data_IF_432261384012
#
_entry.id   IF_432261384012
#
_cell.length_a   1.000
_cell.length_b   1.000
_cell.length_c   1.000
_cell.angle_alpha   90.00
_cell.angle_beta   90.00
_cell.angle_gamma   90.00
#
_symmetry.space_group_name_H-M   'P 1'
#
loop_
_entity.id
_entity.type
_entity.pdbx_description
1 polymer ?
#
# COMPACT_ATOMS: atom_id res chain seq x y z
N UNK A 1 12.62 4.11 -12.33
CA UNK A 1 11.06 3.03 -12.27
C UNK A 1 9.62 3.34 -11.92
N UNK A 2 9.00 4.62 -12.83
CA UNK A 2 8.59 4.29 -14.19
C UNK A 2 7.67 3.39 -13.88
N UNK A 3 6.32 3.05 -13.18
CA UNK A 3 5.29 2.62 -13.56
C UNK A 3 5.37 1.93 -15.07
N UNK A 4 4.87 1.30 -15.86
CA UNK A 4 4.97 0.71 -16.96
C UNK A 4 3.34 1.08 -16.95
N UNK A 5 2.86 2.07 -17.64
CA UNK A 5 1.39 1.94 -18.09
C UNK A 5 1.62 1.55 -19.66
N UNK A 6 1.24 0.61 -19.94
CA UNK A 6 0.95 0.50 -21.29
C UNK A 6 -0.44 0.75 -21.27
N UNK A 7 -1.31 1.74 -22.11
CA UNK A 7 -2.58 1.58 -22.49
C UNK A 7 -2.10 1.89 -24.05
N UNK A 8 -2.78 1.46 -24.66
CA UNK A 8 -2.96 1.82 -26.07
C UNK A 8 -4.37 2.65 -26.09
N UNK A 9 -4.66 3.57 -26.13
CA UNK A 9 -5.62 4.42 -26.68
C UNK A 9 -5.37 4.91 -28.04
N UNK A 10 -6.16 4.93 -28.97
CA UNK A 10 -6.83 5.19 -30.19
C UNK A 10 -7.60 6.78 -29.99
N UNK A 11 -6.83 7.88 -30.20
CA UNK A 11 -7.40 8.61 -30.41
C UNK A 11 -8.93 9.20 -31.09
N UNK A 12 -9.69 9.81 -30.53
CA UNK A 12 -11.06 10.58 -30.95
C UNK A 12 -10.38 11.94 -30.24
N UNK A 13 -10.26 13.02 -31.42
CA UNK A 13 -9.64 14.41 -31.17
C UNK A 13 -11.11 15.18 -30.51
N UNK A 14 -11.07 15.67 -29.10
CA UNK A 14 -12.45 16.87 -29.29
C UNK A 14 -11.51 17.65 -28.64
N UNK A 15 -11.49 18.69 -29.10
CA UNK A 15 -10.59 20.38 -28.72
C UNK A 15 -11.26 20.82 -27.23
N UNK A 16 -10.97 20.57 -26.75
CA UNK A 16 -11.33 21.72 -25.02
C UNK A 16 -9.93 22.03 -24.65
N UNK A 17 -9.75 23.37 -24.91
CA UNK A 17 -9.06 24.32 -24.53
C UNK A 17 -7.90 23.57 -22.79
N UNK A 18 -6.63 23.63 -23.35
CA UNK A 18 -5.91 22.97 -22.18
C UNK A 18 -6.32 24.48 -21.05
N UNK A 19 -6.92 24.35 -19.71
CA UNK A 19 -6.72 25.67 -18.97
C UNK A 19 -5.56 24.40 -17.95
N UNK A 20 -4.57 25.48 -18.28
CA UNK A 20 -2.82 25.47 -17.66
C UNK A 20 -2.60 25.39 -16.09
N UNK A 21 -4.01 25.89 -15.62
CA UNK A 21 -4.06 25.69 -13.96
C UNK A 21 -3.60 24.20 -13.90
N UNK A 22 -2.76 24.36 -12.85
CA UNK A 22 -2.31 23.52 -11.23
C UNK A 22 -3.48 22.93 -10.97
N UNK A 23 -3.67 21.87 -10.81
CA UNK A 23 -5.03 20.50 -10.54
C UNK A 23 -5.08 20.99 -8.86
N UNK A 24 -5.92 21.61 -8.15
CA UNK A 24 -6.11 21.24 -6.75
C UNK A 24 -7.19 20.33 -6.71
N UNK A 25 -7.49 20.10 -5.29
CA UNK A 25 -8.80 19.01 -4.66
C UNK A 25 -10.02 19.96 -4.68
N UNK A 26 -10.95 19.19 -5.58
CA UNK A 26 -12.00 19.37 -5.58
C UNK A 26 -12.71 19.49 -4.87
N UNK A 27 -12.57 18.73 -3.55
CA UNK A 27 -13.44 18.39 -2.52
C UNK A 27 -14.05 19.69 -1.76
N UNK A 28 -15.31 19.47 -1.29
CA UNK A 28 -15.74 20.58 -0.27
C UNK A 28 -15.15 21.02 0.67
N UNK A 29 -14.39 19.77 1.38
CA UNK A 29 -13.30 20.01 2.27
C UNK A 29 -11.98 21.05 2.37
N UNK A 30 -11.92 21.75 0.45
CA UNK A 30 -10.92 22.15 0.53
C UNK A 30 -10.64 23.89 -0.20
N UNK A 31 -10.58 24.52 0.51
CA UNK A 31 -10.35 25.87 -0.28
C UNK A 31 -9.30 26.69 -0.22
N UNK A 32 -8.65 27.22 -1.67
CA UNK A 32 -7.11 27.55 -1.70
C UNK A 32 -6.81 29.03 -0.35
N UNK A 33 -7.61 29.85 -0.44
CA UNK A 33 -8.17 30.88 0.86
C UNK A 33 -7.71 30.63 2.12
N UNK A 34 -8.23 29.66 2.47
CA UNK A 34 -7.65 28.79 3.76
C UNK A 34 -6.36 27.63 4.15
N UNK A 35 -6.00 27.19 3.02
CA UNK A 35 -5.65 26.26 3.14
C UNK A 35 -3.75 26.80 2.88
N UNK A 36 -3.71 27.84 1.77
CA UNK A 36 -2.48 28.12 1.05
C UNK A 36 -1.20 28.58 2.65
N UNK A 37 -0.31 27.59 2.35
CA UNK A 37 0.82 27.94 3.27
C UNK A 37 2.00 26.48 2.69
N UNK A 38 2.73 26.47 3.66
CA UNK A 38 3.63 25.62 3.92
C UNK A 38 3.19 24.99 5.20
N UNK A 39 3.54 22.90 5.26
CA UNK A 39 2.76 22.71 5.96
C UNK A 39 3.42 21.26 6.09
N UNK A 40 3.95 20.90 7.74
CA UNK A 40 4.54 19.55 7.97
C UNK A 40 4.33 18.71 8.37
N UNK A 41 4.36 17.40 7.91
CA UNK A 41 3.83 16.26 8.54
C UNK A 41 4.57 15.91 10.10
N UNK A 42 3.41 15.12 10.58
CA UNK A 42 3.84 14.63 11.69
C UNK A 42 4.28 12.76 11.27
N UNK A 43 5.64 12.69 11.93
CA UNK A 43 6.28 11.12 11.43
C UNK A 43 6.31 10.83 10.31
N UNK A 44 5.92 11.45 9.51
CA UNK A 44 6.02 10.83 7.87
C UNK A 44 7.41 11.40 6.92
N UNK A 45 7.30 12.57 7.77
CA UNK A 45 8.99 13.73 7.01
C UNK A 45 8.44 14.37 6.05
N UNK A 46 7.17 14.37 5.57
CA UNK A 46 6.80 15.63 4.52
C UNK A 46 6.71 16.72 4.78
N UNK A 47 7.13 17.49 3.82
CA UNK A 47 6.33 18.89 3.79
C UNK A 47 6.01 19.47 2.91
N UNK A 48 4.36 19.70 2.55
CA UNK A 48 3.29 20.14 1.27
C UNK A 48 3.25 21.60 1.46
N UNK A 49 3.82 22.44 0.16
CA UNK A 49 3.22 23.60 -0.08
C UNK A 49 1.84 24.16 -1.07
N UNK A 50 1.35 24.34 -0.67
CA UNK A 50 -0.25 24.48 -1.28
C UNK A 50 -0.06 26.34 -1.69
N UNK A 51 -0.39 26.29 -2.86
CA UNK A 51 -0.34 27.91 -3.58
C UNK A 51 -1.57 27.71 -4.86
N UNK A 52 -1.39 29.03 -5.06
CA UNK A 52 -1.94 29.24 -7.08
C UNK A 52 -1.35 28.97 -7.51
N UNK A 53 -0.60 27.98 -7.52
CA UNK A 53 0.80 27.25 -8.39
C UNK A 53 0.34 26.12 -8.57
N UNK A 54 -0.39 25.52 -7.44
CA UNK A 54 -0.79 23.97 -7.02
C UNK A 54 -0.18 23.58 -5.73
N UNK A 55 0.29 22.52 -5.77
CA UNK A 55 0.68 21.56 -4.80
C UNK A 55 2.12 21.38 -4.93
N UNK A 56 2.80 21.03 -3.41
CA UNK A 56 4.31 20.52 -4.45
C UNK A 56 4.54 19.74 -2.76
N UNK A 57 5.09 18.30 -2.89
CA UNK A 57 5.32 17.69 -1.93
C UNK A 57 7.10 17.45 -1.82
N UNK A 58 7.83 17.29 -0.55
CA UNK A 58 8.95 17.54 -0.42
C UNK A 58 9.18 16.35 0.63
N UNK A 59 10.45 15.41 0.43
CA UNK A 59 10.84 14.40 1.67
C UNK A 59 12.18 15.47 2.25
N UNK A 60 12.16 15.43 3.67
CA UNK A 60 12.73 15.39 4.39
C UNK A 60 13.36 15.41 5.81
N UNK A 61 14.25 15.00 6.29
CA UNK A 61 14.96 14.72 7.51
C UNK A 61 16.22 15.17 7.75
N UNK A 62 16.48 14.87 9.03
CA UNK A 62 17.67 16.07 9.56
C UNK A 62 18.70 15.68 8.58
N UNK A 63 19.24 15.18 7.52
CA UNK A 63 19.99 14.98 6.38
C UNK A 63 20.28 15.82 5.40
N UNK A 64 19.06 16.32 4.63
CA UNK A 64 18.68 17.14 3.88
C UNK A 64 16.88 17.43 3.46
N UNK A 65 16.40 18.00 2.47
CA UNK A 65 15.24 18.10 1.90
C UNK A 65 15.60 17.93 0.33
N UNK A 66 14.30 17.41 -0.22
CA UNK A 66 14.43 17.07 -1.54
C UNK A 66 12.74 17.66 -2.41
N UNK A 67 12.36 17.95 -3.04
CA UNK A 67 11.36 17.40 -4.51
C UNK A 67 10.81 16.84 -4.91
N UNK A 68 9.94 16.09 -4.62
CA UNK A 68 9.40 14.76 -5.18
C UNK A 68 9.08 15.02 -6.25
N UNK A 69 9.41 14.61 -7.90
CA UNK A 69 8.99 14.49 -8.86
C UNK A 69 7.69 13.92 -9.16
N UNK A 70 6.26 14.72 -8.56
CA UNK A 70 4.92 14.31 -8.04
C UNK A 70 4.14 15.64 -9.41
N UNK A 71 3.29 15.19 -9.56
CA UNK A 71 2.73 16.36 -9.97
C UNK A 71 1.11 17.06 -8.87
N UNK A 72 1.09 18.19 -9.07
CA UNK A 72 -0.25 18.73 -8.25
C UNK A 72 -1.46 17.73 -8.51
N UNK A 73 -1.63 17.65 -9.36
CA UNK A 73 -2.86 16.58 -10.06
C UNK A 73 -2.91 15.41 -9.23
N UNK A 74 -1.57 14.59 -8.78
CA UNK A 74 -1.09 13.46 -8.14
C UNK A 74 -1.67 13.62 -6.82
N UNK A 75 -1.16 14.85 -6.07
CA UNK A 75 -1.20 15.31 -4.85
C UNK A 75 -2.31 15.42 -4.74
N UNK A 76 -3.05 16.15 -5.16
CA UNK A 76 -4.93 16.50 -4.89
C UNK A 76 -5.36 14.97 -4.99
N UNK A 77 -5.28 14.09 -5.94
CA UNK A 77 -6.06 12.66 -5.87
C UNK A 77 -5.39 12.39 -4.50
N UNK A 78 -4.37 11.78 -4.12
CA UNK A 78 -3.68 11.45 -3.05
C UNK A 78 -3.86 11.94 -1.64
N UNK A 79 -4.59 13.04 -1.35
CA UNK A 79 -4.40 13.91 -0.80
C UNK A 79 -5.81 14.93 -1.16
N UNK A 80 -6.62 14.20 -1.02
CA UNK A 80 -8.30 15.49 -1.58
C UNK A 80 -8.86 15.10 -0.42
N UNK A 81 -8.98 14.47 0.76
CA UNK A 81 -9.90 15.05 1.55
C UNK A 81 -9.19 15.42 2.99
N UNK A 82 -9.59 16.94 3.14
CA UNK A 82 -8.84 17.96 4.07
C UNK A 82 -9.63 18.11 5.08
N UNK A 83 -9.38 17.97 6.64
CA UNK A 83 -9.79 18.10 7.72
C UNK A 83 -9.11 19.54 8.54
N UNK A 84 -9.68 20.26 8.81
CA UNK A 84 -9.06 21.79 9.69
C UNK A 84 -9.75 21.17 11.03
N UNK A 85 -8.41 21.05 11.51
CA UNK A 85 -8.82 20.75 13.12
C UNK A 85 -8.39 21.94 13.67
N UNK A 86 -7.39 22.97 13.27
CA UNK A 86 -7.76 24.59 14.21
C UNK A 86 -6.99 24.98 12.63
N UNK A 87 -6.43 26.41 12.82
CA UNK A 87 -6.12 27.27 12.20
C UNK A 87 -4.59 27.18 11.65
N UNK A 88 -3.82 26.35 12.78
CA UNK A 88 -2.34 25.59 12.34
C UNK A 88 -2.29 24.47 11.78
N UNK A 89 -3.37 23.66 12.38
CA UNK A 89 -3.09 21.97 12.36
C UNK A 89 -4.56 21.56 11.28
N UNK A 90 -4.04 20.63 10.13
CA UNK A 90 -4.38 20.17 9.44
C UNK A 90 -4.81 18.33 9.04
N UNK A 91 -5.74 17.90 8.87
CA UNK A 91 -5.49 16.38 8.49
C UNK A 91 -6.08 15.93 7.13
N UNK A 92 -5.47 15.52 6.50
CA UNK A 92 -5.14 15.00 4.98
C UNK A 92 -5.49 13.44 4.46
N UNK A 93 -5.95 13.00 3.84
CA UNK A 93 -6.04 11.94 3.53
C UNK A 93 -6.68 11.65 1.99
N UNK A 94 -6.69 10.24 1.89
CA UNK A 94 -7.17 10.38 -0.14
C UNK A 94 -8.63 9.67 -0.04
N UNK A 95 -9.43 9.26 0.92
CA UNK A 95 -10.17 9.06 1.26
C UNK A 95 -10.78 9.36 2.74
N UNK A 96 -12.02 9.20 3.30
CA UNK A 96 -12.48 9.88 4.43
C UNK A 96 -11.82 8.47 5.40
N UNK A 97 -12.47 7.86 4.96
CA UNK A 97 -11.49 6.61 5.82
C UNK A 97 -10.07 5.85 5.57
N UNK A 98 -9.64 6.47 4.81
CA UNK A 98 -8.10 6.27 4.68
C UNK A 98 -6.98 6.75 5.61
N UNK A 99 -5.98 6.02 5.57
CA UNK A 99 -4.55 7.05 6.28
C UNK A 99 -4.82 8.36 6.26
N UNK A 100 -4.80 8.97 7.79
CA UNK A 100 -4.75 10.12 7.57
C UNK A 100 -3.08 10.79 8.03
N UNK A 101 -2.48 12.09 7.44
CA UNK A 101 -1.92 12.65 7.80
C UNK A 101 -1.93 14.00 8.05
N UNK A 102 -1.52 14.19 9.60
CA UNK A 102 -1.71 15.04 9.97
C UNK A 102 -0.36 16.20 9.79
N UNK A 103 -1.03 17.41 9.87
CA UNK A 103 -0.28 18.50 9.51
C UNK A 103 0.25 19.61 10.12
N UNK A 104 1.35 20.68 10.14
CA UNK A 104 1.25 21.90 11.07
C UNK A 104 1.55 22.88 10.39
N UNK A 105 1.52 23.68 10.15
CA UNK A 105 1.63 25.41 9.46
C UNK A 105 3.09 25.79 9.71
N UNK A 106 3.90 25.92 9.08
CA UNK A 106 5.11 26.09 9.04
C UNK A 106 4.95 28.11 9.03
N UNK A 107 5.68 28.68 9.97
CA UNK A 107 5.81 30.00 9.81
C UNK A 107 6.39 30.62 8.24
N UNK A 108 6.58 31.77 8.70
CA UNK A 108 7.52 32.20 6.97
C UNK A 108 8.46 31.78 7.31
N UNK A 109 8.93 31.81 8.13
CA UNK A 109 10.79 31.99 8.79
C UNK A 109 11.25 30.75 8.27
N UNK A 110 10.17 29.52 9.01
CA UNK A 110 10.39 28.48 9.02
C UNK A 110 10.48 27.67 7.11
N UNK A 111 8.99 28.13 6.71
CA UNK A 111 8.98 27.94 5.04
C UNK A 111 9.96 28.22 4.45
N UNK A 112 10.93 28.78 4.35
CA UNK A 112 12.10 29.26 3.62
C UNK A 112 12.79 28.05 3.45
N UNK A 113 12.93 27.17 4.66
CA UNK A 113 13.51 25.88 3.90
C UNK A 113 13.57 25.30 3.18
N UNK A 114 12.20 25.52 2.43
CA UNK A 114 11.97 24.44 0.90
C UNK A 114 12.79 25.35 0.33
N UNK A 115 13.05 26.31 -0.20
CA UNK A 115 13.80 26.94 -1.39
C UNK A 115 15.77 26.85 -0.93
N UNK A 116 15.63 25.51 0.21
CA UNK A 116 17.20 24.88 -0.14
C UNK A 116 16.86 23.44 -0.27
N UNK A 117 15.29 22.74 -0.39
CA UNK A 117 15.27 21.48 -0.88
C UNK A 117 15.93 21.50 -2.46
N UNK A 118 16.25 20.09 -2.57
CA UNK A 118 17.32 19.49 -3.52
C UNK A 118 15.89 19.36 -4.96
N UNK A 119 16.09 19.91 -6.16
CA UNK A 119 15.33 19.46 -6.87
C UNK A 119 15.39 18.75 -7.83
N UNK A 120 16.63 18.15 -7.79
CA UNK A 120 17.20 17.65 -9.20
C UNK A 120 18.00 16.67 -8.18
N UNK A 121 17.99 14.95 -9.39
CA UNK A 121 18.77 14.01 -9.01
C UNK A 121 20.45 14.31 -8.38
N UNK A 122 20.07 13.62 -6.59
CA UNK A 122 21.80 13.89 -6.16
C UNK A 122 22.63 12.96 -6.79
N UNK A 123 23.59 12.96 -7.27
CA UNK A 123 24.60 12.24 -7.86
C UNK A 123 25.89 11.99 -6.97
N UNK A 124 25.64 12.54 -5.61
CA UNK A 124 26.74 12.61 -4.79
C UNK A 124 26.55 11.04 -4.13
N UNK A 125 27.55 9.97 -4.22
CA UNK A 125 26.86 8.23 -3.22
C UNK A 125 27.00 8.92 -1.39
N UNK A 126 27.67 9.82 -0.99
CA UNK A 126 27.56 9.73 0.18
C UNK A 126 26.58 10.41 0.68
N UNK A 127 26.22 11.59 0.49
CA UNK A 127 25.43 12.20 0.62
C UNK A 127 23.74 11.42 0.37
N UNK A 128 23.87 10.68 -0.60
CA UNK A 128 22.46 9.93 -0.68
C UNK A 128 22.61 8.64 0.70
N UNK A 129 23.94 8.02 0.58
CA UNK A 129 24.18 7.56 1.56
C UNK A 129 23.80 7.84 2.87
N UNK A 130 24.10 8.97 2.90
CA UNK A 130 23.60 10.20 4.48
C UNK A 130 22.12 9.57 4.72
N UNK A 131 21.57 10.38 3.30
CA UNK A 131 19.98 10.62 3.86
C UNK A 131 19.55 9.54 3.59
N UNK A 132 19.89 8.35 3.08
CA UNK A 132 19.21 6.97 3.79
C UNK A 132 18.97 6.72 4.96
N UNK A 133 20.08 6.19 5.51
CA UNK A 133 20.49 6.36 6.42
C UNK A 133 19.79 7.32 7.62
N UNK A 134 19.59 8.33 7.82
CA UNK A 134 18.95 9.08 8.34
C UNK A 134 17.41 9.00 7.85
N UNK A 135 16.99 8.53 7.10
CA UNK A 135 15.21 8.52 6.46
C UNK A 135 14.88 7.34 7.50
N UNK A 136 16.05 5.85 7.13
CA UNK A 136 15.36 4.54 7.62
C UNK A 136 15.88 4.79 9.77
N UNK A 137 16.46 5.75 10.24
CA UNK A 137 16.70 6.05 11.02
C UNK A 137 15.15 7.07 11.84
N UNK A 138 14.96 7.77 11.32
CA UNK A 138 13.58 8.57 11.72
C UNK A 138 12.40 8.03 11.53
N UNK A 139 12.23 6.99 10.52
CA UNK A 139 11.23 6.89 9.94
C UNK A 139 10.56 4.83 10.13
N UNK A 140 11.88 4.35 10.36
CA UNK A 140 11.34 2.66 9.81
C UNK A 140 11.30 2.75 11.56
N UNK A 141 9.91 1.51 11.97
CA UNK A 141 9.59 1.62 13.04
C UNK A 141 10.07 0.41 13.54
N UNK A 142 10.67 -0.91 12.84
CA UNK A 142 10.81 -2.09 13.06
C UNK A 142 12.31 -2.74 13.46
N UNK A 143 13.01 -1.76 14.08
CA UNK A 143 14.59 -2.25 14.32
C UNK A 143 14.08 -3.19 15.57
N UNK A 144 14.13 -2.95 16.38
CA UNK A 144 13.56 -4.10 17.61
C UNK A 144 12.98 -4.84 17.44
N UNK A 145 11.50 -5.18 16.63
CA UNK A 145 11.22 -6.20 15.77
C UNK A 145 12.40 -6.89 15.34
N UNK A 146 12.68 -6.62 14.32
CA UNK A 146 13.94 -7.27 13.49
C UNK A 146 15.43 -7.57 14.46
N UNK A 147 15.53 -7.10 16.07
CA UNK A 147 16.79 -6.76 16.66
C UNK A 147 18.20 -6.91 15.99
N UNK A 148 17.35 -5.76 15.26
CA UNK A 148 18.71 -4.66 14.24
C UNK A 148 18.98 -3.38 15.40
N UNK A 149 20.65 -3.29 15.23
CA UNK A 149 21.04 -1.79 16.02
C UNK A 149 21.16 -0.82 14.67
N UNK A 150 20.34 0.15 14.44
CA UNK A 150 20.73 0.53 13.25
C UNK A 150 21.85 1.51 13.09
N UNK A 151 22.13 2.08 14.53
CA UNK A 151 23.43 2.81 14.25
C UNK A 151 24.58 2.04 13.92
N UNK A 152 24.86 0.85 14.91
CA UNK A 152 26.29 -0.33 14.27
C UNK A 152 26.04 -0.45 12.98
N UNK A 153 24.57 -0.88 12.18
CA UNK A 153 24.75 -0.94 10.81
C UNK A 153 25.47 0.05 10.02
N UNK A 154 24.83 1.29 10.09
CA UNK A 154 25.48 2.31 9.63
C UNK A 154 27.01 2.85 9.38
N UNK A 155 27.72 2.43 10.95
CA UNK A 155 28.73 2.60 11.08
C UNK A 155 29.86 1.64 10.31
N UNK A 156 29.02 0.29 10.28
CA UNK A 156 29.51 -0.85 9.09
C UNK A 156 30.10 -0.36 8.19
N UNK A 157 28.84 0.39 7.27
CA UNK A 157 29.22 0.31 6.05
C UNK A 157 29.10 1.73 5.67
N UNK A 158 29.46 3.07 6.28
CA UNK A 158 29.43 4.42 6.11
C UNK A 158 31.17 4.82 5.35
N UNK A 159 32.02 3.97 5.83
CA UNK A 159 32.99 3.73 4.78
C UNK A 159 33.43 3.08 3.40
N UNK A 160 32.53 2.18 3.52
CA UNK A 160 32.79 1.35 1.99
C UNK A 160 32.11 2.52 0.76
N UNK A 161 31.51 4.04 1.21
CA UNK A 161 31.08 4.80 0.05
C UNK A 161 31.95 6.19 -0.01
N UNK A 162 32.40 6.90 -0.53
CA UNK A 162 33.25 7.62 -0.67
C UNK A 162 32.43 8.53 -2.25
N UNK A 163 33.28 9.88 -2.56
CA UNK A 163 32.25 10.46 -3.53
C UNK A 163 32.80 10.06 -4.97
N UNK A 164 33.57 9.12 -5.05
CA UNK A 164 33.66 8.47 -6.18
C UNK A 164 32.97 7.07 -6.50
N UNK A 165 32.84 6.53 -5.38
CA UNK A 165 31.59 5.05 -5.67
C UNK A 165 30.94 5.46 -6.61
N UNK A 166 30.91 3.97 -7.43
CA UNK A 166 29.80 4.23 -8.43
C UNK A 166 28.03 3.73 -7.75
N UNK A 167 27.04 4.20 -8.61
CA UNK A 167 25.82 3.72 -8.14
C UNK A 167 25.73 2.48 -7.60
N UNK A 168 26.48 1.44 -8.72
CA UNK A 168 25.71 0.02 -7.93
C UNK A 168 26.95 -0.40 -6.92
N UNK A 169 28.00 0.54 -6.50
CA UNK A 169 28.13 0.07 -5.36
C UNK A 169 27.64 0.64 -4.11
N UNK A 170 26.99 1.86 -4.20
CA UNK A 170 26.16 2.59 -3.67
C UNK A 170 24.66 1.63 -3.03
N UNK A 171 23.88 0.96 -3.73
CA UNK A 171 22.82 0.33 -4.56
C UNK A 171 23.31 -1.55 -3.42
N UNK A 172 24.46 -1.72 -3.92
CA UNK A 172 24.45 -2.79 -2.96
C UNK A 172 24.78 -2.57 -1.71
N UNK A 173 25.66 -1.56 -1.46
CA UNK A 173 25.85 -1.28 0.07
C UNK A 173 24.66 -1.48 1.26
N UNK A 174 23.56 -0.26 0.17
CA UNK A 174 22.26 0.02 1.10
C UNK A 174 21.78 -1.37 1.02
N UNK A 175 21.54 -1.81 0.12
CA UNK A 175 20.82 -3.22 -0.07
C UNK A 175 21.43 -4.43 1.17
N UNK A 176 22.72 -4.33 1.11
CA UNK A 176 23.42 -5.23 2.40
C UNK A 176 23.35 -4.63 3.52
N UNK A 177 22.61 -3.05 3.95
CA UNK A 177 22.32 -2.69 4.98
C UNK A 177 20.60 -3.17 5.32
N UNK A 178 20.21 -3.12 4.56
CA UNK A 178 18.50 -3.84 4.84
C UNK A 178 18.38 -5.47 5.26
N UNK A 179 19.29 -6.32 4.59
CA UNK A 179 19.31 -7.80 4.79
C UNK A 179 18.65 -8.28 5.75
N UNK A 180 18.85 -7.99 7.07
CA UNK A 180 18.56 -9.20 8.26
C UNK A 180 16.96 -8.04 8.49
N UNK A 181 16.41 -7.08 7.68
CA UNK A 181 14.80 -6.96 8.02
C UNK A 181 13.64 -7.57 7.50
N UNK A 182 13.59 -8.66 7.97
CA UNK A 182 12.48 -9.17 6.96
C UNK A 182 11.48 -8.37 6.50
N UNK A 183 11.04 -7.76 6.28
CA UNK A 183 10.00 -6.88 6.01
C UNK A 183 9.63 -6.81 4.70
N UNK A 184 8.39 -7.20 4.49
CA UNK A 184 7.54 -7.43 2.67
C UNK A 184 7.11 -6.17 2.21
N UNK A 185 7.14 -5.06 3.21
CA UNK A 185 7.05 -3.69 2.87
C UNK A 185 8.07 -2.83 2.86
N UNK A 186 9.35 -3.44 2.82
CA UNK A 186 10.61 -2.45 2.44
C UNK A 186 11.30 -3.43 1.55
N UNK A 187 11.24 -2.24 0.38
CA UNK A 187 12.11 -2.01 -0.76
C UNK A 187 12.57 -1.16 -0.91
N UNK A 188 14.15 -1.31 -1.94
CA UNK A 188 15.02 -0.48 -2.13
C UNK A 188 15.13 -0.35 -3.65
N UNK A 189 14.52 0.83 -4.46
CA UNK A 189 14.79 0.46 -6.38
C UNK A 189 15.44 1.77 -6.71
N UNK A 190 16.01 1.72 -7.51
CA UNK A 190 17.24 2.58 -7.82
C UNK A 190 17.59 2.16 -9.80
N UNK A 191 17.78 3.07 -10.31
CA UNK A 191 18.39 2.98 -12.05
C UNK A 191 19.79 3.05 -11.93
N UNK A 192 20.38 1.97 -11.91
CA UNK A 192 21.98 1.60 -12.07
C UNK A 192 22.08 0.89 -13.40
N UNK A 193 23.08 1.66 -13.92
CA UNK A 193 23.99 1.31 -14.96
C UNK A 193 23.25 1.22 -16.21
N UNK A 194 22.16 2.31 -16.70
CA UNK A 194 21.03 2.16 -16.70
C UNK A 194 19.72 0.93 -17.13
N UNK A 195 20.16 0.31 -16.00
CA UNK A 195 18.93 -0.77 -15.51
C UNK A 195 18.39 -0.81 -14.36
N UNK A 196 16.73 -1.09 -14.16
CA UNK A 196 16.23 -0.97 -13.50
C UNK A 196 16.77 -1.78 -12.22
N UNK A 197 16.80 -1.47 -10.92
CA UNK A 197 17.14 -2.25 -10.03
C UNK A 197 16.21 -2.62 -8.29
N UNK A 198 15.80 -3.96 -8.06
CA UNK A 198 14.83 -4.11 -6.69
C UNK A 198 15.25 -4.65 -6.23
N UNK A 199 15.41 -4.64 -4.99
CA UNK A 199 15.95 -5.13 -3.76
C UNK A 199 15.07 -5.30 -2.85
N UNK A 200 14.30 -6.54 -1.98
CA UNK A 200 13.44 -6.47 -0.96
C UNK A 200 13.95 -7.70 0.03
N UNK A 201 14.33 -7.51 0.93
CA UNK A 201 14.87 -8.33 1.98
C UNK A 201 14.34 -9.44 2.26
N UNK A 202 12.38 -9.53 2.25
CA UNK A 202 11.92 -10.44 2.31
C UNK A 202 11.33 -11.52 1.23
N UNK A 203 10.75 -12.23 1.84
CA UNK A 203 9.98 -13.28 0.25
C UNK A 203 8.88 -13.61 1.33
N UNK A 204 7.99 -14.44 1.17
CA UNK A 204 7.09 -15.03 1.29
C UNK A 204 7.67 -16.70 2.32
N UNK A 205 7.48 -17.33 3.32
CA UNK A 205 8.28 -18.20 4.05
C UNK A 205 8.64 -19.44 3.20
N UNK A 206 7.14 -19.58 2.59
CA UNK A 206 7.07 -21.01 2.26
C UNK A 206 6.73 -20.97 0.57
N UNK A 207 5.75 -20.44 0.50
CA UNK A 207 5.87 -20.42 -0.94
C UNK A 207 6.57 -20.03 -2.28
N UNK A 208 7.05 -18.47 -1.63
CA UNK A 208 8.34 -18.23 -2.42
C UNK A 208 9.23 -18.94 -2.78
N UNK A 209 10.15 -19.54 -1.51
CA UNK A 209 11.48 -20.41 -1.51
C UNK A 209 10.84 -21.67 -2.50
N UNK A 210 9.62 -22.56 -1.99
CA UNK A 210 9.20 -23.40 -3.07
C UNK A 210 9.08 -23.08 -4.33
N UNK A 211 8.53 -22.21 -5.10
CA UNK A 211 8.62 -22.01 -6.22
C UNK A 211 10.14 -21.59 -7.01
N UNK A 212 10.86 -21.21 -5.85
CA UNK A 212 11.88 -21.15 -6.54
C UNK A 212 12.88 -22.03 -6.57
N UNK A 213 12.66 -23.15 -5.38
CA UNK A 213 12.94 -24.64 -6.11
C UNK A 213 12.36 -25.33 -6.84
N UNK A 214 11.35 -24.96 -7.51
CA UNK A 214 10.23 -25.74 -8.53
C UNK A 214 11.07 -25.20 -9.91
N UNK A 215 10.99 -24.02 -9.83
CA UNK A 215 11.68 -23.18 -11.08
C UNK A 215 13.13 -23.66 -11.93
N UNK A 216 13.73 -23.81 -10.37
CA UNK A 216 15.64 -24.51 -10.56
C UNK A 216 15.22 -25.93 -10.82
N UNK A 217 14.02 -26.28 -11.29
CA UNK A 217 14.12 -28.09 -11.72
C UNK A 217 13.37 -28.28 -13.04
N UNK A 218 12.91 -27.30 -13.30
CA UNK A 218 11.96 -27.19 -14.42
C UNK A 218 12.58 -26.30 -15.47
N UNK A 219 12.36 -27.27 -16.76
CA UNK A 219 13.01 -26.66 -18.24
C UNK A 219 11.54 -25.94 -19.19
N UNK A 220 10.93 -25.73 -18.87
CA UNK A 220 9.31 -25.45 -19.13
C UNK A 220 9.63 -23.41 -19.28
N UNK A 221 10.12 -22.97 -18.25
CA UNK A 221 10.03 -21.55 -18.65
C UNK A 221 11.45 -21.15 -18.06
N UNK A 222 11.70 -20.16 -18.81
CA UNK A 222 13.37 -19.57 -18.83
C UNK A 222 13.11 -18.00 -17.75
N UNK A 223 11.89 -17.48 -17.71
CA UNK A 223 11.88 -16.46 -16.84
C UNK A 223 10.73 -16.90 -15.33
N UNK A 224 11.76 -16.64 -14.02
CA UNK A 224 10.96 -16.99 -13.29
C UNK A 224 9.95 -16.23 -13.02
N UNK A 225 9.62 -15.17 -13.53
CA UNK A 225 8.09 -14.35 -13.53
C UNK A 225 6.66 -14.99 -14.18
N UNK A 226 6.94 -15.52 -15.20
CA UNK A 226 6.34 -16.32 -15.98
C UNK A 226 5.95 -17.36 -15.42
N UNK A 227 6.97 -18.27 -14.96
CA UNK A 227 6.74 -19.50 -14.00
C UNK A 227 5.64 -18.88 -13.18
N UNK A 228 6.17 -18.08 -12.43
CA UNK A 228 5.18 -18.00 -11.23
C UNK A 228 3.49 -17.27 -11.42
N UNK A 229 3.42 -16.63 -12.65
CA UNK A 229 2.22 -16.48 -13.19
C UNK A 229 1.54 -17.99 -13.85
N UNK A 230 2.04 -18.48 -14.12
CA UNK A 230 1.75 -19.84 -14.78
C UNK A 230 1.34 -20.57 -13.59
N UNK A 231 1.93 -20.21 -12.44
CA UNK A 231 1.43 -21.61 -10.79
C UNK A 231 0.24 -21.07 -10.29
N UNK A 232 0.14 -19.44 -10.21
CA UNK A 232 -0.91 -19.08 -9.91
C UNK A 232 -2.32 -19.49 -10.68
N UNK A 233 -2.20 -19.23 -11.90
CA UNK A 233 -2.79 -19.79 -12.82
C UNK A 233 -3.66 -21.22 -12.68
N UNK A 234 -2.52 -21.61 -12.30
CA UNK A 234 -2.80 -23.43 -11.85
C UNK A 234 -3.76 -23.39 -10.50
N UNK A 235 -3.05 -22.88 -9.78
CA UNK A 235 -4.12 -22.39 -8.42
C UNK A 235 -5.10 -22.10 -8.15
N UNK A 236 -5.30 -21.08 -9.09
CA UNK A 236 -6.79 -20.77 -9.25
C UNK A 236 -7.83 -21.92 -10.40
N UNK A 237 -7.40 -22.53 -11.21
CA UNK A 237 -7.86 -24.11 -11.64
C UNK A 237 -8.27 -25.08 -10.84
N UNK A 238 -7.25 -25.31 -9.91
CA UNK A 238 -7.26 -25.88 -8.73
C UNK A 238 -8.62 -25.25 -7.68
N UNK A 239 -8.86 -24.18 -7.60
CA UNK A 239 -9.97 -23.39 -6.79
C UNK A 239 -11.15 -23.80 -7.36
N UNK A 240 -11.38 -23.73 -8.86
CA UNK A 240 -12.44 -24.18 -9.92
C UNK A 240 -12.85 -25.02 -9.85
N UNK A 241 -11.90 -26.23 -10.12
CA UNK A 241 -11.97 -27.62 -10.35
C UNK A 241 -12.15 -28.54 -9.20
N UNK A 242 -11.15 -28.05 -8.08
CA UNK A 242 -11.15 -29.55 -7.21
C UNK A 242 -11.71 -28.59 -5.78
N UNK A 243 -11.70 -27.28 -5.86
CA UNK A 243 -12.71 -26.96 -4.15
C UNK A 243 -14.16 -26.60 -4.84
N UNK A 244 -14.93 -26.11 -5.63
CA UNK A 244 -16.04 -25.86 -6.23
C UNK A 244 -16.59 -27.09 -6.81
N UNK A 245 -15.28 -28.09 -7.24
CA UNK A 245 -16.02 -29.20 -8.33
C UNK A 245 -16.90 -28.82 -9.47
N UNK A 246 -15.75 -27.65 -10.44
CA UNK A 246 -16.55 -27.38 -11.78
C UNK A 246 -17.88 -26.49 -11.42
N UNK A 247 -18.51 -25.94 -10.13
CA UNK A 247 -19.83 -25.06 -10.19
C UNK A 247 -18.84 -23.47 -9.74
N UNK A 248 -18.26 -23.28 -10.21
CA UNK A 248 -17.42 -21.99 -9.51
C UNK A 248 -18.18 -20.88 -10.57
N UNK A 249 -18.37 -19.36 -10.38
CA UNK A 249 -18.27 -18.51 -10.46
C UNK A 249 -17.39 -17.58 -10.16
N UNK A 250 -17.03 -16.64 -11.20
CA UNK A 250 -16.11 -15.52 -11.58
C UNK A 250 -16.18 -13.91 -11.12
N UNK A 251 -16.00 -13.16 -10.53
CA UNK A 251 -15.94 -11.51 -10.90
C UNK A 251 -14.94 -11.04 -10.79
N UNK A 252 -14.60 -10.42 -11.90
CA UNK A 252 -12.85 -10.22 -12.51
C UNK A 252 -11.78 -10.94 -12.57
N UNK A 253 -10.67 -10.54 -11.89
CA UNK A 253 -9.59 -11.76 -12.07
C UNK A 253 -9.33 -12.34 -10.62
N UNK A 254 -9.97 -11.69 -10.01
CA UNK A 254 -9.28 -11.60 -8.32
C UNK A 254 -10.27 -12.31 -7.14
N UNK A 255 -11.58 -12.90 -8.14
CA UNK A 255 -12.68 -13.24 -7.05
C UNK A 255 -12.81 -14.76 -8.04
N UNK A 256 -13.06 -15.82 -7.38
CA UNK A 256 -13.45 -16.92 -7.23
C UNK A 256 -14.76 -17.03 -6.41
N UNK A 257 -15.92 -17.38 -6.44
CA UNK A 257 -16.74 -18.01 -5.78
C UNK A 257 -17.83 -19.10 -6.03
N UNK A 258 -18.46 -19.67 -4.95
CA UNK A 258 -19.69 -20.55 -4.87
C UNK A 258 -19.98 -21.02 -3.83
N UNK A 259 -20.64 -22.36 -4.39
CA UNK A 259 -20.98 -22.89 -3.02
C UNK A 259 -21.13 -24.77 -3.63
N UNK A 260 -20.94 -24.98 -2.37
CA UNK A 260 -20.69 -26.49 -2.20
C UNK A 260 -21.50 -27.20 -0.97
N UNK A 261 -22.64 -27.91 -1.00
CA UNK A 261 -22.86 -28.54 0.09
C UNK A 261 -23.73 -27.70 0.65
N UNK A 262 -24.56 -26.47 0.73
CA UNK A 262 -24.82 -25.53 1.39
C UNK A 262 -23.76 -24.87 2.05
N UNK A 263 -22.40 -24.70 1.95
CA UNK A 263 -21.41 -23.50 2.05
C UNK A 263 -20.66 -23.03 1.41
N UNK A 264 -21.10 -21.76 1.21
CA UNK A 264 -20.49 -20.89 0.41
C UNK A 264 -19.01 -20.33 0.22
N UNK A 265 -18.46 -20.62 -0.55
CA UNK A 265 -16.70 -20.01 -0.75
C UNK A 265 -16.66 -18.93 -1.36
N UNK A 266 -15.34 -18.20 -0.89
CA UNK A 266 -14.95 -17.01 -1.74
C UNK A 266 -13.31 -17.25 -1.63
N UNK A 267 -12.68 -17.12 -2.81
CA UNK A 267 -11.26 -16.85 -2.89
C UNK A 267 -11.17 -15.90 -3.37
N UNK A 268 -10.49 -14.70 -2.41
CA UNK A 268 -10.02 -13.69 -2.84
C UNK A 268 -9.03 -13.44 -2.86
N UNK A 269 -8.40 -13.04 -3.79
CA UNK A 269 -6.54 -12.87 -4.61
C UNK A 269 -5.90 -11.21 -3.76
N UNK A 270 -7.11 -10.28 -4.09
CA UNK A 270 -6.65 -8.98 -3.77
C UNK A 270 -7.48 -7.96 -2.89
N UNK A 271 -7.30 -7.01 -2.76
CA UNK A 271 -7.78 -5.78 -2.37
C UNK A 271 -8.18 -4.34 -3.00
N UNK A 272 -7.57 -4.77 -3.93
CA UNK A 272 -7.80 -3.46 -4.87
C UNK A 272 -7.32 -3.90 -6.91
N UNK A 273 -7.69 -3.30 -7.24
CA UNK A 273 -7.57 -3.32 -9.16
C UNK A 273 -9.27 -4.30 -9.45
N UNK A 274 -10.34 -3.76 -9.10
CA UNK A 274 -11.42 -4.21 -8.87
C UNK A 274 -12.15 -3.43 -10.25
N UNK A 275 -11.73 -2.44 -10.34
CA UNK A 275 -12.18 -1.42 -11.62
C UNK A 275 -11.24 -0.92 -12.49
N UNK A 276 -12.19 -0.43 -13.27
CA UNK A 276 -10.85 -0.33 -14.76
C UNK A 276 -9.61 0.94 -14.51
N UNK A 277 -10.30 2.02 -13.19
CA UNK A 277 -9.61 3.27 -12.68
C UNK A 277 -8.54 2.68 -11.96
N UNK A 278 -7.46 3.74 -11.30
CA UNK A 278 -6.59 3.50 -10.50
C UNK A 278 -7.49 4.05 -9.18
N UNK A 279 -8.44 4.58 -9.28
CA UNK A 279 -9.34 4.93 -8.07
C UNK A 279 -9.66 4.10 -7.07
N UNK A 280 -9.29 4.23 -5.79
CA UNK A 280 -9.98 3.07 -4.81
C UNK A 280 -11.18 3.72 -4.16
N UNK A 281 -12.03 4.51 -4.72
CA UNK A 281 -13.30 5.26 -4.56
C UNK A 281 -13.81 3.67 -5.23
N UNK A 282 -13.56 3.96 -6.61
CA UNK A 282 -14.22 2.95 -7.71
C UNK A 282 -13.73 1.31 -7.31
N UNK A 283 -12.69 0.91 -6.65
CA UNK A 283 -12.22 0.14 -6.54
C UNK A 283 -13.52 -0.55 -5.39
N UNK A 284 -13.66 0.56 -4.45
CA UNK A 284 -14.87 -0.21 -3.37
C UNK A 284 -16.43 0.01 -3.77
N UNK A 285 -16.49 0.22 -4.87
CA UNK A 285 -17.63 0.84 -5.54
C UNK A 285 -17.86 -1.04 -6.31
N UNK A 286 -16.80 -1.00 -6.89
CA UNK A 286 -16.71 -2.49 -7.46
C UNK A 286 -16.68 -3.95 -6.87
N UNK A 287 -15.99 -3.83 -5.69
CA UNK A 287 -16.24 -4.57 -4.71
C UNK A 287 -17.23 -4.70 -4.38
N UNK A 288 -18.15 -3.52 -3.35
CA UNK A 288 -19.35 -3.34 -3.07
C UNK A 288 -20.59 -4.43 -4.07
N UNK A 289 -20.36 -4.61 -5.04
CA UNK A 289 -21.39 -4.40 -6.37
C UNK A 289 -21.15 -5.98 -6.45
N UNK A 290 -19.97 -6.44 -6.02
CA UNK A 290 -19.00 -7.91 -6.41
C UNK A 290 -19.66 -8.50 -5.12
N UNK A 291 -19.56 -8.40 -3.78
CA UNK A 291 -20.36 -8.48 -2.62
C UNK A 291 -21.92 -9.10 -2.35
N UNK A 292 -22.82 -7.57 -3.13
CA UNK A 292 -24.19 -7.87 -3.07
C UNK A 292 -24.55 -8.97 -4.18
N UNK A 293 -23.37 -9.29 -5.30
CA UNK A 293 -23.70 -10.09 -5.78
C UNK A 293 -24.14 -11.91 -5.23
N UNK A 294 -22.86 -11.68 -4.75
CA UNK A 294 -22.28 -12.65 -3.87
C UNK A 294 -23.17 -13.19 -3.18
N UNK A 295 -23.59 -11.79 -2.02
CA UNK A 295 -24.42 -12.89 -0.69
C UNK A 295 -26.13 -12.68 -1.06
N UNK A 296 -26.54 -12.41 -2.60
CA UNK A 296 -27.89 -13.41 -2.93
C UNK A 296 -28.04 -14.45 -3.00
N UNK A 297 -26.82 -14.78 -3.15
CA UNK A 297 -26.35 -16.52 -3.47
C UNK A 297 -25.94 -17.34 -1.68
N UNK A 298 -25.02 -16.43 -1.63
CA UNK A 298 -24.59 -16.94 0.13
C UNK A 298 -24.79 -16.75 1.25
N UNK A 299 -25.66 -15.49 1.24
CA UNK A 299 -26.37 -15.35 2.61
C UNK A 299 -27.60 -16.65 2.93
N UNK A 300 -27.39 -17.66 2.25
CA UNK A 300 -28.62 -18.91 2.29
C UNK A 300 -27.33 -19.68 2.57
N UNK A 301 -26.14 -20.27 2.66
CA UNK A 301 -25.25 -21.10 2.96
C UNK A 301 -25.55 -21.06 4.68
N UNK A 302 -25.30 -22.16 5.05
CA UNK A 302 -24.69 -22.75 6.64
C UNK A 302 -23.23 -21.71 7.03
N UNK A 303 -22.69 -21.94 6.41
CA UNK A 303 -21.33 -21.23 6.69
C UNK A 303 -20.69 -20.49 5.06
N UNK A 304 -20.15 -19.28 5.37
CA UNK A 304 -18.80 -19.07 4.29
C UNK A 304 -17.46 -19.63 4.62
N UNK A 305 -16.64 -19.81 3.75
CA UNK A 305 -15.64 -20.19 4.03
C UNK A 305 -14.98 -19.26 3.12
N UNK A 306 -13.66 -17.90 3.51
CA UNK A 306 -13.13 -16.70 2.89
C UNK A 306 -11.69 -17.13 2.99
N UNK A 307 -11.44 -17.60 1.91
CA UNK A 307 -10.33 -18.24 1.33
C UNK A 307 -9.56 -16.45 0.96
N UNK A 308 -8.10 -16.30 1.91
CA UNK A 308 -7.53 -15.14 1.56
C UNK A 308 -5.95 -15.47 1.56
N UNK A 309 -5.91 -17.01 1.19
CA UNK A 309 -4.33 -17.41 1.23
C UNK A 309 -3.53 -16.99 0.19
N UNK A 310 -4.40 -16.44 -0.77
CA UNK A 310 -3.17 -15.91 -2.09
C UNK A 310 -3.15 -14.43 -1.73
N UNK A 311 -4.01 -13.53 -0.99
CA UNK A 311 -4.07 -12.35 -0.93
C UNK A 311 -2.60 -11.50 -0.99
N UNK A 312 -2.46 -10.49 -1.82
CA UNK A 312 -1.17 -9.80 -2.01
C UNK A 312 -1.80 -8.56 -1.13
N UNK A 313 -2.70 -8.00 -0.83
CA UNK A 313 -3.25 -6.85 -0.24
C UNK A 313 -3.96 -6.22 -1.03
N UNK A 314 -3.66 -4.82 -0.88
CA UNK A 314 -4.14 -3.73 -1.31
C UNK A 314 -4.22 -2.41 -1.09
N UNK A 315 -5.38 -1.73 -0.80
CA UNK A 315 -6.57 -0.60 0.02
C UNK A 315 -7.02 -1.09 1.19
N UNK A 316 -6.59 -0.81 2.59
CA UNK A 316 -7.57 -0.94 3.64
C UNK A 316 -8.85 -0.92 3.56
N UNK A 317 -9.43 0.19 2.53
CA UNK A 317 -10.53 0.68 2.68
C UNK A 317 -11.60 -0.70 1.84
N UNK A 318 -10.89 -0.82 0.92
CA UNK A 318 -11.87 -2.29 0.41
C UNK A 318 -11.91 -3.16 1.51
N UNK A 319 -10.95 -3.80 1.85
CA UNK A 319 -11.20 -4.28 2.93
C UNK A 319 -11.97 -4.44 3.90
N UNK A 320 -12.20 -3.04 4.17
CA UNK A 320 -13.35 -2.70 5.71
C UNK A 320 -14.63 -2.20 4.65
N UNK A 321 -15.49 -2.43 3.21
CA UNK A 321 -15.90 -2.36 2.97
C UNK A 321 -16.58 -4.26 2.68
N UNK A 322 -15.58 -4.87 1.78
CA UNK A 322 -15.40 -6.06 2.35
C UNK A 322 -16.27 -6.76 3.70
N UNK A 323 -15.67 -6.76 4.46
CA UNK A 323 -16.21 -6.88 6.42
C UNK A 323 -17.22 -6.36 6.39
N UNK A 324 -17.89 -5.48 6.18
CA UNK A 324 -18.61 -5.36 6.57
C UNK A 324 -20.19 -6.25 6.05
N UNK A 325 -19.98 -7.19 5.02
CA UNK A 325 -21.28 -7.96 5.59
C UNK A 325 -21.54 -8.92 6.04
N UNK A 326 -20.44 -8.86 7.02
CA UNK A 326 -20.61 -9.53 7.79
C UNK A 326 -20.43 -8.89 9.26
N UNK A 327 -20.96 -7.90 9.67
CA UNK A 327 -21.19 -7.24 10.78
C UNK A 327 -22.52 -5.86 11.15
N UNK A 328 -23.07 -6.77 12.30
CA UNK A 328 -24.41 -6.26 12.76
C UNK A 328 -24.12 -4.61 13.22
N UNK A 329 -23.00 -4.11 14.00
CA UNK A 329 -22.77 -2.40 14.16
C UNK A 329 -21.78 -2.49 14.01
N UNK A 330 -21.57 -0.80 14.37
CA UNK A 330 -20.49 0.02 14.38
C UNK A 330 -19.13 -0.71 15.12
N UNK A 331 -17.78 -1.11 14.91
CA UNK A 331 -16.99 -1.88 15.68
C UNK A 331 -15.74 -1.55 15.20
N UNK A 332 -14.86 -1.51 16.38
CA UNK A 332 -13.79 -1.23 15.94
C UNK A 332 -12.83 -2.16 15.46
N UNK A 333 -12.11 -2.16 14.05
CA UNK A 333 -11.48 -2.89 13.26
C UNK A 333 -10.36 -2.89 13.85
N UNK A 334 -9.23 -1.94 13.58
CA UNK A 334 -7.78 -1.65 14.17
C UNK A 334 -7.93 -0.45 14.32
N UNK A 335 -6.65 -0.25 15.01
CA UNK A 335 -5.55 1.26 14.67
C UNK A 335 -4.82 1.36 14.14
N UNK A 336 -4.37 2.59 14.02
CA UNK A 336 -2.76 2.62 13.46
C UNK A 336 -2.52 3.97 13.94
N UNK A 337 -0.81 4.03 14.38
CA UNK A 337 -0.07 5.11 14.43
C UNK A 337 1.20 5.47 14.16
N UNK A 338 1.44 6.23 13.37
CA UNK A 338 2.97 6.98 12.57
C UNK A 338 3.87 6.66 13.55
N UNK A 339 4.82 6.32 13.40
CA UNK A 339 6.23 6.36 13.74
C UNK A 339 6.54 7.30 14.13
N UNK A 340 6.93 7.86 15.90
CA UNK A 340 7.52 9.12 16.21
C UNK A 340 6.65 9.98 16.00
N UNK A 341 5.29 9.99 15.99
CA UNK A 341 3.68 10.17 15.66
C UNK A 341 3.05 10.44 17.58
N UNK A 342 2.46 11.55 17.54
CA UNK A 342 1.60 10.75 18.44
C UNK A 342 -0.26 10.54 18.58
N UNK A 343 -0.42 11.05 17.16
CA UNK A 343 -2.03 10.57 17.19
C UNK A 343 -2.30 9.33 16.87
N UNK A 344 -3.01 8.82 17.63
CA UNK A 344 -3.76 7.02 17.01
C UNK A 344 -5.04 7.59 16.17
N UNK A 345 -4.88 6.78 15.27
CA UNK A 345 -6.02 6.92 14.10
C UNK A 345 -6.77 5.38 14.66
N UNK A 346 -8.26 5.52 14.53
CA UNK A 346 -8.94 4.50 14.88
C UNK A 346 -9.94 3.92 13.66
N UNK A 347 -10.23 2.74 12.73
CA UNK A 347 -10.85 2.09 12.15
C UNK A 347 -12.21 1.37 12.43
N UNK A 348 -13.16 2.05 11.70
CA UNK A 348 -14.65 1.08 12.48
C UNK A 348 -15.01 0.04 11.05
N UNK A 349 -15.81 -0.68 11.47
CA UNK A 349 -16.82 -1.57 10.12
C UNK A 349 -17.60 -1.15 10.74
N UNK A 350 -18.57 -0.05 9.69
CA UNK A 350 -19.44 -0.03 9.72
C UNK A 350 -20.43 -1.14 9.46
N UNK A 351 -22.10 -1.29 9.96
CA UNK A 351 -23.09 -2.07 9.62
C UNK A 351 -23.42 -2.09 8.45
N UNK A 352 -23.41 -3.31 8.38
CA UNK A 352 -24.09 -4.04 6.85
C UNK A 352 -25.18 -3.12 6.26
N UNK A 353 -25.47 -2.68 5.21
CA UNK A 353 -26.22 -1.82 4.52
C UNK A 353 -27.88 -2.86 4.12
N UNK A 354 -27.57 -3.95 4.05
CA UNK A 354 -28.76 -5.05 4.23
C UNK A 354 -28.06 -5.56 5.45
N UNK A 355 -28.94 -7.49 5.65
CA UNK A 355 -28.87 -8.25 6.25
C UNK A 355 -27.21 -8.70 6.34
N UNK A 356 -26.64 -8.28 7.72
CA UNK A 356 -25.26 -9.27 7.87
C UNK A 356 -25.08 -10.42 7.63
N UNK A 357 -23.80 -11.18 7.29
CA UNK A 357 -24.14 -12.74 7.92
C UNK A 357 -23.39 -13.03 8.98
N UNK A 358 -24.29 -13.62 9.88
CA UNK A 358 -24.15 -14.21 11.37
C UNK A 358 -23.76 -15.58 11.58
N UNK A 359 -24.05 -16.06 10.73
CA UNK A 359 -23.80 -17.77 10.27
C UNK A 359 -22.26 -18.05 10.31
N UNK A 360 -21.46 -18.97 10.67
CA UNK A 360 -20.07 -19.07 10.77
C UNK A 360 -19.06 -18.67 9.75
N UNK A 361 -17.97 -18.10 9.46
CA UNK A 361 -17.21 -18.06 8.67
C UNK A 361 -16.10 -18.36 8.83
N UNK A 362 -15.38 -19.05 8.11
CA UNK A 362 -14.14 -19.59 8.19
C UNK A 362 -12.88 -18.74 7.39
N UNK A 363 -12.28 -17.79 7.79
CA UNK A 363 -11.27 -17.07 7.40
C UNK A 363 -9.90 -17.84 7.05
N UNK A 364 -9.53 -18.48 5.91
CA UNK A 364 -8.19 -19.32 5.75
C UNK A 364 -7.24 -17.85 5.35
N UNK A 365 -6.29 -18.31 6.00
CA UNK A 365 -5.02 -17.10 5.36
C UNK A 365 -3.66 -17.91 5.57
N UNK A 366 -2.52 -17.68 4.66
CA UNK A 366 -1.17 -18.47 4.77
C UNK A 366 -0.48 -17.24 5.01
N UNK A 367 1.11 -17.76 4.95
CA UNK A 367 2.20 -16.73 5.14
C UNK A 367 2.84 -16.30 4.28
N UNK A 368 1.27 -15.95 2.65
CA UNK A 368 1.45 -15.01 1.52
C UNK A 368 0.63 -14.05 2.40
N UNK A 369 -0.70 -13.94 2.94
CA UNK A 369 -1.22 -13.17 2.75
C UNK A 369 -1.05 -11.83 3.51
N UNK A 370 -0.83 -10.87 2.87
CA UNK A 370 0.06 -9.68 2.88
C UNK A 370 -0.48 -8.28 3.24
N UNK A 371 -0.68 -7.48 3.95
CA UNK A 371 -0.59 -6.28 3.78
C UNK A 371 -2.08 -5.77 4.01
N UNK A 372 -2.99 -5.09 3.02
CA UNK A 372 -4.28 -4.41 3.43
C UNK A 372 -5.15 -6.27 3.99
N UNK A 373 -4.82 -6.67 3.38
CA UNK A 373 -5.86 -8.66 3.71
C UNK A 373 -5.32 -8.83 4.99
N UNK A 374 -4.06 -8.05 5.98
CA UNK A 374 -3.89 -8.56 7.17
C UNK A 374 -4.73 -7.44 7.83
N UNK A 375 -4.90 -6.13 7.52
CA UNK A 375 -5.63 -5.31 8.35
C UNK A 375 -7.27 -5.78 7.90
N UNK A 376 -7.66 -6.10 6.79
CA UNK A 376 -8.73 -6.94 6.59
C UNK A 376 -9.21 -8.43 7.95
N UNK A 377 -8.17 -9.43 7.88
CA UNK A 377 -7.69 -10.14 9.15
C UNK A 377 -8.06 -9.73 10.16
N UNK A 378 -7.58 -8.78 10.70
CA UNK A 378 -7.66 -7.84 12.01
C UNK A 378 -9.14 -7.75 12.08
N UNK A 379 -10.00 -6.91 10.67
CA UNK A 379 -11.25 -6.30 10.94
C UNK A 379 -12.35 -7.64 11.50
N UNK A 380 -12.14 -9.44 10.27
CA UNK A 380 -12.57 -9.90 10.37
C UNK A 380 -12.76 -10.56 11.81
N UNK A 381 -11.59 -10.85 12.37
CA UNK A 381 -11.24 -11.44 13.50
C UNK A 381 -12.08 -10.63 15.04
N UNK A 382 -12.55 -9.65 14.75
CA UNK A 382 -12.96 -8.29 15.59
C UNK A 382 -14.48 -9.38 15.86
N UNK A 383 -14.61 -9.79 14.31
CA UNK A 383 -16.25 -10.86 14.56
C UNK A 383 -16.87 -11.75 15.16
N UNK A 384 -17.42 -11.87 16.34
CA UNK A 384 -18.22 -13.27 17.00
C UNK A 384 -18.36 -14.74 16.26
N UNK A 385 -18.41 -14.37 14.88
CA UNK A 385 -18.63 -15.59 14.21
C UNK A 385 -17.82 -15.94 13.11
N UNK A 386 -17.02 -15.35 13.36
CA UNK A 386 -15.26 -15.46 12.41
C UNK A 386 -14.50 -16.61 13.00
N UNK A 387 -14.23 -17.66 12.04
CA UNK A 387 -12.80 -18.52 12.80
C UNK A 387 -11.95 -18.54 11.91
N UNK A 388 -11.01 -18.12 12.28
CA UNK A 388 -9.41 -17.84 11.80
C UNK A 388 -9.00 -19.53 11.58
N UNK A 389 -8.37 -20.00 10.40
CA UNK A 389 -8.07 -21.31 10.20
C UNK A 389 -6.96 -21.01 9.06
N UNK A 390 -5.95 -22.00 9.24
CA UNK A 390 -5.11 -21.95 8.62
C UNK A 390 -3.44 -21.25 9.15
N UNK A 391 -2.88 -20.65 8.58
CA UNK A 391 -1.39 -20.02 9.14
C UNK A 391 -1.20 -18.71 9.12
N UNK A 392 -0.13 -18.10 10.39
CA UNK A 392 0.19 -16.66 10.35
C UNK A 392 0.30 -15.92 9.34
N UNK A 393 0.00 -15.01 9.01
CA UNK A 393 -0.22 -14.06 7.92
C UNK A 393 1.26 -13.60 7.75
N UNK A 394 1.85 -12.98 7.14
CA UNK A 394 3.31 -12.61 6.37
C UNK A 394 4.03 -11.86 7.45
N UNK A 395 2.87 -10.71 8.40
CA UNK A 395 3.37 -10.17 9.10
C UNK A 395 3.67 -8.55 9.30
N UNK A 396 2.96 -8.09 7.58
CA UNK A 396 3.83 -6.14 7.49
C UNK A 396 2.47 -5.79 7.25
N UNK A 397 2.21 -4.96 8.51
CA UNK A 397 1.14 -4.29 9.25
C UNK A 397 1.17 -3.16 9.03
N UNK A 398 1.84 -2.26 8.68
CA UNK A 398 2.39 -1.00 8.19
C UNK A 398 1.97 -0.33 7.02
N UNK A 399 1.47 0.83 6.31
CA UNK A 399 1.98 1.40 5.42
C UNK A 399 2.96 1.42 4.59
N UNK A 400 3.59 1.31 3.48
CA UNK A 400 4.73 1.53 3.11
C UNK A 400 4.79 3.52 3.18
N UNK A 401 6.18 3.52 3.22
CA UNK A 401 6.73 5.40 3.25
C UNK A 401 7.56 5.64 1.75
N UNK A 402 7.14 6.10 0.86
CA UNK A 402 7.84 6.11 -0.03
C UNK A 402 9.16 7.41 0.15
N UNK A 403 9.95 6.74 -0.05
CA UNK A 403 11.46 8.21 -0.01
C UNK A 403 12.32 8.29 -1.09
N UNK A 404 12.63 9.33 -1.87
CA UNK A 404 13.36 9.46 -2.81
C UNK A 404 14.75 9.90 -2.33
N UNK A 405 15.65 10.06 -2.96
CA UNK A 405 17.12 10.33 -2.70
C UNK A 405 18.14 9.95 -3.76
#
# INVERSE_FOLDING_TARGET
MQIIKTALLSSALLLLGCDSRPTLPTSSTFTLEHHTGVWQSQGYGYIMKIGVEGMQLFDRNQAGCIQKNISSADIAENMAVFKNIDENHISVSATPNSTQYHFERLTNNQAELIKTCITSINKNPVENFNYFSQTMAEHYAFFDTYQQNWPKIVKKYQDKINNSSPNSQLFNVLSSMLKDLDDAHLFLAAEVDGNSKLYQPSKSRTLRPALDRAFAKQNDFEDPKAFRLNWYENYKSQVREAVLEGNANEIGQFIIWGMIDNIGYINLQRMQDFSESASIQDDMAAIQQAMDTMMNTLSKSDAIVLDITANGGGHDEVGLVLARYFNQKKRLAYSKIAFGGNHSQQYYLDVAQNIAYTKPVYLVTSDHTVSAAETFTMAMKSLPQVIHVGDTTRGSHSDILDKCF
#
